data_IF_805003438494
#
_entry.id   IF_805003438494
#
_cell.length_a   1.000
_cell.length_b   1.000
_cell.length_c   1.000
_cell.angle_alpha   90.00
_cell.angle_beta   90.00
_cell.angle_gamma   90.00
#
_symmetry.space_group_name_H-M   'P 1'
#
loop_
_entity.id
_entity.type
_entity.pdbx_description
1 polymer ?
#
# COMPACT_ATOMS: atom_id res chain seq x y z
N UNK A 1 -0.51 -13.17 -18.04
CA UNK A 1 0.46 -12.23 -17.52
C UNK A 1 1.14 -11.88 -18.62
N UNK A 2 0.95 -12.19 -19.86
CA UNK A 2 1.61 -11.31 -20.83
C UNK A 2 0.56 -10.02 -21.09
N UNK A 3 -0.53 -10.05 -20.90
CA UNK A 3 -1.77 -8.79 -20.76
C UNK A 3 -1.19 -8.00 -19.82
N UNK A 4 -0.88 -8.75 -18.40
CA UNK A 4 -0.93 -7.60 -17.58
C UNK A 4 0.83 -7.19 -17.17
N UNK A 5 2.10 -7.81 -18.06
CA UNK A 5 2.91 -6.64 -18.29
C UNK A 5 2.75 -5.76 -19.67
N UNK A 6 2.27 -6.30 -20.39
CA UNK A 6 2.09 -4.84 -21.31
C UNK A 6 1.34 -3.75 -20.75
N UNK A 7 0.28 -3.99 -19.76
CA UNK A 7 -0.93 -3.02 -19.88
C UNK A 7 0.33 -2.40 -18.27
N UNK A 8 1.24 -2.90 -17.58
CA UNK A 8 2.47 -2.47 -16.39
C UNK A 8 3.24 -1.65 -17.49
N UNK A 9 3.69 -1.84 -18.89
CA UNK A 9 4.42 -0.97 -19.55
C UNK A 9 3.65 0.15 -20.14
N UNK A 10 2.11 0.04 -20.17
CA UNK A 10 1.80 1.08 -21.11
C UNK A 10 1.38 1.99 -19.83
N UNK A 11 0.76 1.27 -18.83
CA UNK A 11 0.09 2.37 -17.93
C UNK A 11 1.24 3.62 -16.92
N UNK A 12 0.82 4.29 -16.55
CA UNK A 12 1.43 5.43 -15.30
C UNK A 12 0.99 5.19 -14.34
N UNK A 13 -0.16 4.56 -13.96
CA UNK A 13 -0.41 4.15 -13.03
C UNK A 13 -1.52 2.37 -12.68
N UNK A 14 -0.75 1.64 -12.43
CA UNK A 14 -1.43 0.21 -12.67
C UNK A 14 -1.90 0.18 -11.59
N UNK A 15 -3.10 -0.73 -11.12
CA UNK A 15 -3.44 -1.32 -9.61
C UNK A 15 -3.75 -2.23 -10.31
N UNK A 16 -3.60 -3.09 -9.70
CA UNK A 16 -3.99 -5.08 -9.67
C UNK A 16 -3.94 -5.25 -8.61
N UNK A 17 -5.54 -5.65 -8.68
CA UNK A 17 -6.47 -6.56 -7.50
C UNK A 17 -6.29 -8.18 -7.92
N UNK A 18 -5.47 -8.93 -7.76
CA UNK A 18 -5.54 -10.36 -7.76
C UNK A 18 -5.56 -11.17 -6.72
N UNK A 19 -6.26 -12.39 -6.89
CA UNK A 19 -6.60 -13.56 -6.53
C UNK A 19 -4.62 -13.67 -5.69
N UNK A 20 -4.70 -14.35 -4.98
CA UNK A 20 -4.01 -15.45 -4.22
C UNK A 20 -3.11 -16.00 -5.38
N UNK A 21 -2.05 -16.18 -5.62
CA UNK A 21 -0.90 -17.60 -6.35
C UNK A 21 -1.34 -16.89 -7.94
N UNK A 22 -2.17 -15.96 -8.66
CA UNK A 22 -2.04 -15.14 -9.84
C UNK A 22 -1.23 -14.91 -10.42
N UNK A 23 0.48 -15.06 -10.03
CA UNK A 23 1.41 -14.77 -10.55
C UNK A 23 1.81 -13.25 -10.44
N UNK A 24 1.59 -12.42 -9.31
CA UNK A 24 1.68 -10.74 -8.74
C UNK A 24 3.06 -10.56 -9.27
N UNK A 25 4.07 -11.21 -8.57
CA UNK A 25 5.56 -11.19 -8.29
C UNK A 25 6.09 -11.59 -9.75
N UNK A 26 5.49 -12.19 -10.02
CA UNK A 26 6.47 -13.14 -11.00
C UNK A 26 6.33 -11.69 -12.41
N UNK A 27 4.94 -11.59 -13.03
CA UNK A 27 4.53 -10.80 -13.87
C UNK A 27 5.44 -9.51 -13.22
N UNK A 28 5.54 -8.96 -12.66
CA UNK A 28 5.91 -7.61 -11.54
C UNK A 28 7.98 -7.65 -11.85
N UNK A 29 8.06 -9.47 -11.69
CA UNK A 29 9.61 -9.13 -11.64
C UNK A 29 9.84 -8.93 -13.41
N UNK A 30 8.86 -9.84 -14.59
CA UNK A 30 9.29 -9.48 -15.73
C UNK A 30 9.32 -8.11 -16.14
N UNK A 31 8.17 -6.93 -15.66
CA UNK A 31 8.03 -6.07 -15.87
C UNK A 31 9.41 -5.05 -15.56
N UNK A 32 9.89 -4.97 -14.37
CA UNK A 32 10.93 -4.84 -14.01
C UNK A 32 12.08 -5.06 -14.40
N UNK A 33 12.65 -5.83 -15.02
CA UNK A 33 13.41 -6.10 -16.00
C UNK A 33 13.18 -5.84 -17.50
N UNK A 34 12.74 -5.84 -18.25
CA UNK A 34 11.68 -5.05 -19.48
C UNK A 34 12.04 -3.40 -19.53
N UNK A 35 11.15 -2.80 -18.13
CA UNK A 35 11.60 -1.47 -18.36
C UNK A 35 12.80 -0.80 -17.87
N UNK A 36 13.90 -2.02 -17.26
CA UNK A 36 15.04 -1.37 -17.33
C UNK A 36 15.87 -1.64 -18.18
N UNK A 37 15.73 -2.59 -18.88
CA UNK A 37 16.42 -2.73 -20.20
C UNK A 37 15.86 -1.34 -21.61
N UNK A 38 14.54 -1.61 -21.32
CA UNK A 38 14.14 -0.67 -22.68
C UNK A 38 14.27 0.60 -22.36
N UNK A 39 14.13 1.45 -20.98
CA UNK A 39 13.94 2.58 -20.71
C UNK A 39 15.65 2.73 -20.06
N UNK A 40 16.44 2.71 -20.60
CA UNK A 40 17.78 3.04 -19.85
C UNK A 40 18.18 4.35 -19.23
N UNK A 41 18.58 4.58 -18.20
CA UNK A 41 18.99 5.20 -17.22
C UNK A 41 17.27 4.97 -15.98
N UNK A 42 16.51 4.62 -15.75
CA UNK A 42 15.33 4.27 -15.10
C UNK A 42 15.89 3.83 -13.96
N UNK A 43 15.42 4.96 -12.96
CA UNK A 43 15.55 4.13 -11.76
C UNK A 43 14.15 3.48 -10.88
N UNK A 44 13.98 1.91 -10.40
CA UNK A 44 12.79 1.23 -10.35
C UNK A 44 12.90 1.01 -8.67
N UNK A 45 11.98 1.46 -7.88
CA UNK A 45 12.23 1.20 -6.11
C UNK A 45 11.12 -0.05 -6.28
N UNK A 46 11.75 -0.90 -5.44
CA UNK A 46 10.65 -2.14 -4.92
C UNK A 46 10.29 -1.52 -3.08
N UNK A 47 8.81 -1.51 -3.15
CA UNK A 47 8.03 -1.73 -1.66
C UNK A 47 7.69 -2.50 -1.01
N UNK A 48 7.46 -2.84 -0.38
CA UNK A 48 6.76 -3.56 0.17
C UNK A 48 6.45 -3.41 2.06
N UNK A 49 5.08 -3.59 2.62
CA UNK A 49 5.43 -3.23 4.68
C UNK A 49 6.78 -3.87 5.10
N UNK A 50 7.49 -5.16 4.56
CA UNK A 50 8.41 -5.42 5.18
C UNK A 50 9.73 -5.36 4.14
N UNK A 51 10.85 -5.45 4.55
CA UNK A 51 12.17 -5.29 3.63
C UNK A 51 12.09 -6.84 3.38
N UNK A 52 12.06 -7.69 3.94
CA UNK A 52 12.07 -9.56 3.67
C UNK A 52 11.17 -9.06 2.69
N UNK A 53 10.06 -8.44 2.36
CA UNK A 53 8.98 -8.92 1.48
C UNK A 53 9.57 -8.07 -0.10
N UNK A 54 10.01 -7.10 0.19
CA UNK A 54 10.85 -6.70 -0.84
C UNK A 54 12.01 -7.20 -1.73
N UNK A 55 12.41 -8.15 -1.12
CA UNK A 55 13.87 -8.66 -0.89
C UNK A 55 13.31 -10.10 -1.91
N UNK A 56 11.92 -10.85 -1.37
CA UNK A 56 11.73 -12.04 -2.65
C UNK A 56 11.38 -11.64 -3.65
N UNK A 57 10.77 -10.17 -3.67
CA UNK A 57 10.51 -10.00 -5.17
C UNK A 57 11.76 -9.67 -6.15
N UNK A 58 12.78 -9.11 -5.40
CA UNK A 58 13.67 -8.68 -5.90
C UNK A 58 14.43 -9.99 -6.33
N UNK A 59 14.41 -11.26 -5.34
CA UNK A 59 14.99 -12.39 -5.38
C UNK A 59 14.55 -13.01 -6.64
N UNK A 60 13.29 -12.94 -6.73
CA UNK A 60 12.48 -13.19 -7.72
C UNK A 60 13.02 -12.90 -9.16
N UNK A 61 12.99 -11.57 -9.55
CA UNK A 61 13.76 -10.83 -10.58
C UNK A 61 14.68 -11.28 -10.83
N UNK A 62 15.82 -11.54 -9.87
CA UNK A 62 17.25 -12.58 -10.03
C UNK A 62 17.22 -13.67 -10.75
N UNK A 63 16.75 -14.87 -9.78
CA UNK A 63 16.03 -16.46 -10.58
C UNK A 63 15.80 -16.31 -11.93
N UNK A 64 15.22 -15.00 -12.17
CA UNK A 64 13.97 -15.22 -13.68
C UNK A 64 15.92 -14.65 -14.61
N UNK A 65 16.33 -13.70 -14.09
CA UNK A 65 17.56 -12.79 -14.66
C UNK A 65 18.44 -14.24 -15.44
N UNK A 66 18.32 -15.12 -14.17
CA UNK A 66 19.49 -16.04 -14.52
C UNK A 66 19.23 -17.63 -14.66
N UNK A 67 18.08 -17.33 -15.03
CA UNK A 67 17.30 -18.72 -15.74
C UNK A 67 18.05 -18.97 -16.88
N UNK A 68 18.84 -20.22 -17.28
CA UNK A 68 18.79 -20.56 -18.87
C UNK A 68 17.80 -20.42 -19.73
N UNK A 69 16.92 -19.88 -19.49
CA UNK A 69 15.78 -19.70 -20.49
C UNK A 69 15.58 -18.51 -20.72
N UNK A 70 16.64 -17.44 -20.22
CA UNK A 70 16.04 -15.75 -20.22
C UNK A 70 17.69 -15.78 -20.52
N UNK A 71 18.40 -15.93 -21.46
CA UNK A 71 20.18 -15.64 -21.33
C UNK A 71 20.38 -14.11 -21.28
N UNK A 72 19.29 -13.90 -22.32
CA UNK A 72 19.50 -12.25 -22.70
C UNK A 72 19.74 -11.33 -21.36
N UNK A 73 18.91 -11.81 -20.20
CA UNK A 73 18.59 -10.74 -19.43
C UNK A 73 20.07 -10.58 -18.24
N UNK A 74 20.91 -12.21 -18.52
CA UNK A 74 21.69 -12.18 -17.90
C UNK A 74 22.91 -11.42 -18.02
N UNK A 75 22.84 -11.10 -19.45
CA UNK A 75 23.78 -10.27 -20.11
C UNK A 75 23.59 -8.92 -20.04
N UNK A 76 22.43 -8.38 -19.44
CA UNK A 76 22.52 -7.25 -19.25
C UNK A 76 22.26 -6.44 -17.94
N UNK A 77 22.63 -7.71 -17.45
CA UNK A 77 23.20 -7.38 -15.40
C UNK A 77 24.33 -6.78 -15.48
N UNK A 78 25.00 -5.83 -15.15
CA UNK A 78 25.69 -5.49 -14.91
C UNK A 78 26.66 -5.50 -13.71
N UNK A 79 25.92 -5.61 -12.53
CA UNK A 79 26.50 -5.97 -11.04
C UNK A 79 24.68 -5.83 -10.32
N UNK A 80 25.19 -6.80 -9.22
CA UNK A 80 24.26 -6.86 -8.46
C UNK A 80 24.72 -6.36 -6.63
N UNK A 81 24.46 -6.06 -5.61
CA UNK A 81 24.50 -5.48 -4.37
C UNK A 81 23.80 -5.75 -3.65
N UNK A 82 24.19 -6.66 -2.45
CA UNK A 82 22.57 -6.87 -1.31
C UNK A 82 23.74 -6.31 0.22
N UNK A 83 22.97 -5.29 0.66
CA UNK A 83 23.31 -4.65 1.88
C UNK A 83 22.41 -5.14 2.64
N UNK A 84 22.67 -4.73 3.95
CA UNK A 84 21.66 -4.91 5.20
C UNK A 84 20.26 -3.84 4.98
N UNK A 85 20.18 -3.19 4.37
CA UNK A 85 19.33 -1.97 4.46
C UNK A 85 19.01 -2.09 2.73
N UNK A 86 19.58 -2.14 1.90
CA UNK A 86 19.46 -1.97 0.42
C UNK A 86 19.54 -3.25 -0.76
N UNK A 87 19.33 -3.88 -1.50
CA UNK A 87 19.51 -4.56 -3.23
C UNK A 87 19.54 -4.02 -3.85
N UNK A 88 20.41 -4.19 -4.29
CA UNK A 88 20.46 -3.30 -5.66
C UNK A 88 20.88 -4.00 -6.80
N UNK A 89 20.11 -4.14 -8.09
CA UNK A 89 20.56 -4.58 -9.42
C UNK A 89 20.68 -4.01 -10.55
N UNK A 90 22.11 -3.34 -10.96
CA UNK A 90 22.47 -2.77 -11.97
C UNK A 90 22.08 -3.44 -13.92
N UNK A 91 21.34 -2.62 -14.30
CA UNK A 91 21.11 -2.94 -15.58
C UNK A 91 21.69 -2.16 -16.89
N UNK A 92 22.80 -1.67 -17.08
CA UNK A 92 23.44 -0.72 -17.96
C UNK A 92 23.22 0.29 -17.21
N UNK A 93 22.35 1.46 -17.63
CA UNK A 93 22.57 2.71 -17.04
C UNK A 93 21.42 2.68 -15.70
N UNK A 94 20.41 1.67 -16.34
CA UNK A 94 19.09 1.66 -15.28
C UNK A 94 19.77 0.68 -13.62
N UNK A 95 18.88 1.04 -12.62
CA UNK A 95 18.37 0.24 -11.58
C UNK A 95 17.48 -0.31 -10.96
N UNK A 96 17.39 -1.24 -10.54
CA UNK A 96 16.35 -2.35 -9.62
C UNK A 96 16.74 -2.25 -7.83
N UNK A 97 16.03 -1.37 -7.35
CA UNK A 97 16.26 -1.02 -5.75
C UNK A 97 14.94 -1.75 -4.86
N UNK A 98 15.72 -2.81 -4.49
CA UNK A 98 14.69 -3.58 -2.88
C UNK A 98 15.10 -2.47 -1.32
N UNK A 99 13.54 -1.64 -1.21
CA UNK A 99 14.35 -1.04 -0.03
C UNK A 99 13.39 -1.63 0.94
N UNK A 100 13.52 -1.05 2.36
CA UNK A 100 12.91 -1.01 3.67
C UNK A 100 11.53 -0.07 3.56
N UNK A 101 10.38 0.02 3.88
CA UNK A 101 9.29 1.11 3.99
C UNK A 101 9.62 1.79 5.01
N UNK A 102 10.16 0.76 6.27
CA UNK A 102 10.10 1.68 7.89
C UNK A 102 9.15 2.49 7.91
N UNK A 103 9.49 3.92 8.74
CA UNK A 103 8.36 4.86 8.67
C UNK A 103 8.02 6.31 7.88
N UNK A 104 9.67 5.89 6.48
CA UNK A 104 9.27 6.64 5.15
C UNK A 104 10.59 7.73 4.98
N UNK A 105 10.55 7.51 6.30
CA UNK A 105 12.22 8.56 6.84
C UNK A 105 13.52 8.03 5.82
N UNK A 106 13.71 7.14 5.95
CA UNK A 106 14.94 6.52 5.20
C UNK A 106 14.39 6.94 3.75
N UNK A 107 13.48 6.99 3.22
CA UNK A 107 12.73 6.61 1.67
C UNK A 107 13.29 7.90 1.32
N UNK A 108 13.03 9.13 2.21
CA UNK A 108 13.67 10.80 1.80
C UNK A 108 14.74 10.82 1.52
N UNK A 109 15.34 11.05 -0.14
CA UNK A 109 16.46 11.25 -0.61
C UNK A 109 16.52 10.44 -1.90
N UNK A 110 16.12 9.40 -1.63
CA UNK A 110 15.74 8.59 -3.55
C UNK A 110 15.15 9.47 -4.18
N UNK A 111 15.53 9.27 -5.58
CA UNK A 111 14.41 9.28 -6.53
C UNK A 111 14.31 8.12 -7.62
N UNK A 112 13.07 8.01 -8.10
CA UNK A 112 12.61 6.94 -8.79
C UNK A 112 11.99 7.38 -9.75
N UNK A 113 11.66 6.43 -11.17
CA UNK A 113 10.88 7.16 -12.02
C UNK A 113 9.69 6.00 -12.11
N UNK A 114 10.22 4.86 -11.51
CA UNK A 114 9.50 3.54 -11.27
C UNK A 114 9.05 3.34 -10.18
N UNK A 115 7.88 3.17 -9.05
CA UNK A 115 7.83 2.52 -8.18
C UNK A 115 6.83 1.95 -8.23
N UNK A 116 7.26 0.37 -7.77
CA UNK A 116 6.73 -1.23 -7.42
C UNK A 116 6.61 -1.50 -5.91
N UNK A 117 4.63 -1.41 -5.90
CA UNK A 117 4.70 -1.42 -4.41
C UNK A 117 3.71 -2.89 -4.34
N UNK A 118 3.79 -3.43 -3.71
CA UNK A 118 3.88 -5.40 -3.36
C UNK A 118 2.88 -5.26 -2.10
N UNK A 119 1.54 -5.83 -1.93
CA UNK A 119 1.17 -6.05 -1.47
C UNK A 119 0.56 -4.61 -0.75
N UNK A 120 -0.07 -3.80 -1.57
CA UNK A 120 -0.17 -2.29 -1.23
C UNK A 120 -1.49 -2.20 -0.18
N UNK A 121 -2.19 -3.06 -0.31
CA UNK A 121 -3.31 -2.79 1.06
C UNK A 121 -2.74 -2.99 2.28
N UNK A 122 -1.49 -3.08 2.04
CA UNK A 122 -0.33 -2.80 4.18
C UNK A 122 0.11 -1.75 3.84
N UNK A 123 -0.10 -0.70 2.76
CA UNK A 123 0.47 0.59 2.90
C UNK A 123 -0.17 1.83 3.51
N UNK A 124 -0.10 2.35 4.25
CA UNK A 124 -0.66 3.49 4.82
C UNK A 124 -0.75 4.35 4.55
N UNK A 125 -1.94 4.61 3.81
CA UNK A 125 -2.32 6.24 2.93
C UNK A 125 -1.67 7.55 3.28
N UNK A 126 -0.78 7.96 4.29
CA UNK A 126 -0.04 9.19 4.49
C UNK A 126 1.65 8.76 4.44
N UNK A 127 1.47 6.97 3.80
CA UNK A 127 3.17 7.47 3.46
C UNK A 127 2.67 7.29 2.12
N UNK A 128 1.91 6.69 1.45
CA UNK A 128 1.71 6.91 0.06
C UNK A 128 1.73 8.53 -0.36
N UNK A 129 1.13 9.04 -0.05
CA UNK A 129 0.68 10.43 -0.30
C UNK A 129 1.86 11.31 0.16
N UNK A 130 2.67 11.11 1.24
CA UNK A 130 3.12 12.45 1.97
C UNK A 130 4.89 11.59 1.19
N UNK A 131 5.25 10.39 0.95
CA UNK A 131 6.53 9.61 0.72
C UNK A 131 6.72 9.45 -0.45
N UNK A 132 5.50 8.45 -1.71
CA UNK A 132 6.30 7.68 -2.32
C UNK A 132 5.45 8.51 -3.51
N UNK A 133 4.09 9.48 -3.62
CA UNK A 133 4.25 10.23 -4.76
C UNK A 133 4.82 11.87 -4.77
N UNK A 134 5.43 12.25 -3.70
CA UNK A 134 6.68 13.05 -3.68
C UNK A 134 8.30 12.49 -4.87
N UNK A 135 8.22 11.38 -4.30
CA UNK A 135 9.14 11.06 -5.12
C UNK A 135 9.22 10.93 -6.48
N UNK A 136 8.34 10.52 -7.16
CA UNK A 136 7.83 10.46 -8.25
C UNK A 136 7.63 11.69 -8.97
N UNK A 137 7.31 12.68 -8.21
CA UNK A 137 6.88 14.25 -8.76
C UNK A 137 8.33 14.62 -9.66
N UNK A 138 9.64 13.90 -9.41
CA UNK A 138 10.87 14.88 -10.05
C UNK A 138 10.82 13.90 -11.60
N UNK A 139 11.15 14.56 -12.51
CA UNK A 139 11.30 14.10 -14.30
C UNK A 139 13.26 13.53 -13.95
N UNK A 140 13.44 12.71 -14.88
CA UNK A 140 14.46 12.06 -14.80
C UNK A 140 14.81 13.34 -16.08
N UNK A 141 16.64 13.40 -15.61
CA UNK A 141 17.60 14.19 -16.66
C UNK A 141 16.90 15.99 -16.94
N UNK A 142 16.44 16.45 -16.05
CA UNK A 142 15.64 17.98 -16.25
C UNK A 142 16.28 18.96 -16.83
N UNK A 143 17.69 18.98 -17.06
CA UNK A 143 18.48 19.61 -18.18
C UNK A 143 18.48 18.87 -19.35
N UNK A 144 18.97 18.18 -19.64
CA UNK A 144 18.65 17.61 -21.04
C UNK A 144 17.30 17.27 -21.41
N UNK A 145 16.22 17.02 -20.68
CA UNK A 145 14.84 17.68 -21.44
C UNK A 145 14.86 19.11 -21.64
N UNK A 146 15.06 20.55 -21.01
CA UNK A 146 15.67 21.32 -21.36
C UNK A 146 15.94 21.79 -22.45
N UNK A 147 17.32 21.23 -22.55
CA UNK A 147 18.09 21.12 -23.81
C UNK A 147 17.40 20.68 -25.07
N UNK A 148 16.45 19.62 -24.88
CA UNK A 148 15.85 19.15 -26.17
C UNK A 148 14.70 19.72 -26.60
N UNK A 149 13.81 20.11 -25.50
CA UNK A 149 13.35 21.16 -25.87
C UNK A 149 13.42 22.19 -26.83
N UNK A 150 14.11 23.16 -25.95
CA UNK A 150 15.17 24.25 -26.78
C UNK A 150 15.13 24.57 -28.11
N UNK A 151 16.05 23.04 -28.19
CA UNK A 151 16.39 22.55 -29.68
C UNK A 151 15.03 22.24 -30.78
N UNK A 152 14.28 21.10 -30.24
CA UNK A 152 12.89 21.30 -31.03
C UNK A 152 12.20 22.74 -30.66
N UNK A 153 11.76 23.38 -30.21
CA UNK A 153 11.11 24.85 -30.26
C UNK A 153 12.20 25.58 -31.89
N UNK A 154 13.59 25.73 -31.43
CA UNK A 154 14.43 26.41 -32.49
C UNK A 154 13.74 25.35 -33.80
N UNK A 155 13.59 24.27 -34.10
CA UNK A 155 13.19 23.61 -35.48
C UNK A 155 11.93 23.94 -35.78
N UNK A 156 11.46 24.09 -34.43
CA UNK A 156 9.12 24.11 -35.02
C UNK A 156 9.56 25.70 -35.76
N UNK A 157 10.10 26.69 -34.88
CA UNK A 157 10.15 27.96 -35.53
C UNK A 157 10.89 28.32 -37.17
N UNK A 158 12.10 27.14 -36.73
CA UNK A 158 12.68 27.19 -38.86
C UNK A 158 11.58 26.39 -39.80
N UNK A 159 10.21 26.01 -39.06
CA UNK A 159 9.70 25.24 -39.96
C UNK A 159 10.18 23.52 -39.81
N UNK A 160 11.91 23.36 -39.81
CA UNK A 160 12.26 22.16 -39.98
C UNK A 160 11.39 20.79 -39.45
N UNK A 161 10.43 21.31 -37.92
CA UNK A 161 9.88 20.14 -37.46
C UNK A 161 8.50 20.62 -36.70
N UNK A 162 7.57 19.61 -36.93
CA UNK A 162 6.38 20.31 -36.42
C UNK A 162 6.16 19.97 -35.03
N UNK A 163 5.46 20.37 -34.28
CA UNK A 163 4.58 20.48 -32.82
C UNK A 163 4.56 19.22 -32.18
N UNK A 164 3.52 17.88 -33.03
CA UNK A 164 3.36 16.58 -33.20
C UNK A 164 4.74 15.93 -32.94
N UNK A 165 5.83 16.38 -33.78
CA UNK A 165 6.81 15.57 -33.65
C UNK A 165 7.96 15.60 -32.71
N UNK A 166 7.51 16.49 -31.15
CA UNK A 166 8.23 16.99 -30.46
C UNK A 166 8.32 15.69 -29.10
N UNK A 167 9.71 15.32 -29.04
CA UNK A 167 10.38 13.89 -28.01
C UNK A 167 9.48 13.51 -27.07
N UNK A 168 8.55 12.92 -27.01
CA UNK A 168 7.63 12.08 -25.58
C UNK A 168 8.64 11.53 -24.75
N UNK A 169 8.39 12.33 -23.81
CA UNK A 169 9.59 12.00 -22.28
C UNK A 169 8.36 10.66 -22.05
N UNK A 170 9.46 9.26 -21.00
CA UNK A 170 8.28 8.36 -20.47
C UNK A 170 7.88 9.19 -19.14
N UNK A 171 6.61 9.18 -18.74
CA UNK A 171 6.12 9.41 -17.63
C UNK A 171 6.93 8.40 -15.98
N UNK A 172 6.67 8.92 -15.03
CA UNK A 172 6.60 8.10 -14.15
C UNK A 172 6.20 7.66 -13.49
N UNK A 173 6.28 6.25 -12.78
CA UNK A 173 4.91 5.28 -12.85
C UNK A 173 5.05 4.55 -11.66
N UNK A 174 3.53 4.19 -11.16
CA UNK A 174 3.07 3.44 -9.73
C UNK A 174 2.65 2.31 -10.69
N UNK A 175 3.26 1.13 -10.18
CA UNK A 175 2.87 -0.37 -10.55
C UNK A 175 2.73 -1.06 -8.56
N UNK A 176 1.00 -0.58 -8.41
CA UNK A 176 0.16 -1.53 -7.10
C UNK A 176 -0.18 -2.62 -7.28
N UNK A 177 0.11 -3.65 -6.66
CA UNK A 177 -0.05 -4.83 -6.89
C UNK A 177 -0.87 -5.17 -4.86
N UNK A 178 -1.95 -6.22 -5.10
CA UNK A 178 -2.59 -6.43 -3.86
C UNK A 178 -3.52 -7.30 -3.89
N UNK A 179 -3.68 -8.23 -2.95
CA UNK A 179 -4.97 -8.70 -3.10
C UNK A 179 -6.11 -7.78 -2.56
N UNK A 180 -7.85 -8.28 -2.94
CA UNK A 180 -8.58 -7.17 -2.69
C UNK A 180 -8.76 -7.45 -0.99
N UNK A 181 -9.38 -6.24 -0.39
CA UNK A 181 -9.59 -5.70 1.01
C UNK A 181 -10.63 -5.21 1.20
N UNK A 182 -11.53 -5.27 2.55
CA UNK A 182 -12.59 -4.17 3.20
C UNK A 182 -12.04 -2.99 2.38
N UNK A 183 -13.49 -2.88 1.99
CA UNK A 183 -13.93 -1.18 1.63
C UNK A 183 -14.18 -0.07 2.47
N UNK A 184 -13.83 -0.08 3.68
CA UNK A 184 -13.37 0.84 4.64
C UNK A 184 -11.97 1.02 4.32
N UNK A 185 -10.91 0.15 3.57
CA UNK A 185 -9.15 -0.01 3.82
C UNK A 185 -9.05 1.18 2.54
N UNK A 186 -8.01 1.81 2.52
CA UNK A 186 -7.19 2.82 1.99
C UNK A 186 -7.10 2.15 0.55
N UNK A 187 -6.99 1.01 0.51
CA UNK A 187 -7.15 0.36 -1.07
C UNK A 187 -7.97 0.08 -1.87
N UNK A 188 -9.43 0.25 -1.08
CA UNK A 188 -10.66 0.74 -2.01
C UNK A 188 -10.74 2.12 -2.02
N UNK A 189 -10.89 2.68 -1.04
CA UNK A 189 -10.37 4.53 -1.73
C UNK A 189 -9.88 4.63 -2.78
N UNK A 190 -8.15 4.45 -3.07
CA UNK A 190 -8.08 4.44 -4.56
C UNK A 190 -8.12 3.66 -5.28
N UNK A 191 -8.78 2.39 -5.35
CA UNK A 191 -9.54 1.44 -6.54
C UNK A 191 -10.36 2.79 -6.64
N UNK A 192 -11.62 2.88 -6.11
CA UNK A 192 -12.75 3.87 -6.28
C UNK A 192 -12.51 4.85 -7.13
N UNK A 193 -11.09 5.52 -6.77
CA UNK A 193 -10.63 6.97 -7.28
C UNK A 193 -9.81 6.78 -9.05
N UNK A 194 -9.44 5.45 -8.68
CA UNK A 194 -8.79 5.80 -10.02
C UNK A 194 -9.52 4.71 -11.43
N UNK A 195 -10.81 4.34 -10.78
CA UNK A 195 -12.08 4.16 -11.58
C UNK A 195 -12.97 5.11 -12.16
N UNK A 196 -13.05 5.56 -10.99
CA UNK A 196 -13.68 7.36 -11.11
C UNK A 196 -12.78 8.34 -12.57
N UNK A 197 -11.59 7.96 -12.36
CA UNK A 197 -11.02 8.80 -13.43
C UNK A 197 -10.95 8.07 -14.64
N UNK A 198 -10.71 6.86 -14.56
CA UNK A 198 -10.85 6.18 -15.78
C UNK A 198 -12.51 6.42 -16.66
N UNK A 199 -13.20 6.25 -15.68
CA UNK A 199 -14.65 5.94 -16.03
C UNK A 199 -15.26 7.46 -16.96
N UNK A 200 -15.32 9.04 -16.18
CA UNK A 200 -15.26 9.90 -16.33
C UNK A 200 -14.56 10.48 -17.30
N UNK A 201 -13.70 10.14 -18.08
CA UNK A 201 -12.74 10.64 -18.88
C UNK A 201 -12.23 11.92 -18.49
N UNK A 202 -12.20 12.54 -17.03
CA UNK A 202 -11.69 14.03 -16.84
C UNK A 202 -10.39 13.41 -16.49
N UNK A 203 -9.30 12.59 -17.59
CA UNK A 203 -8.18 12.62 -17.82
C UNK A 203 -7.39 13.88 -18.30
N UNK A 204 -7.66 15.00 -17.17
CA UNK A 204 -7.39 16.23 -17.95
C UNK A 204 -5.60 16.38 -17.55
N UNK A 205 -4.96 15.47 -16.65
CA UNK A 205 -3.86 15.49 -16.38
C UNK A 205 -2.76 14.01 -17.62
N UNK A 206 -3.86 13.94 -18.97
CA UNK A 206 -3.17 13.18 -19.88
C UNK A 206 -2.42 11.46 -19.26
N UNK A 207 -2.33 11.67 -17.89
CA UNK A 207 -1.77 10.35 -17.63
C UNK A 207 -2.73 8.87 -17.89
N UNK A 208 -2.32 7.83 -17.95
CA UNK A 208 -2.63 6.20 -18.54
C UNK A 208 -3.23 5.71 -17.16
N UNK A 209 -4.33 5.45 -17.12
CA UNK A 209 -4.26 4.56 -15.71
C UNK A 209 -5.16 3.72 -16.48
N UNK A 210 -4.86 2.15 -15.28
CA UNK A 210 -4.90 0.86 -15.74
C UNK A 210 -5.30 0.45 -14.18
N UNK A 211 -6.68 -0.70 -14.06
CA UNK A 211 -7.36 -1.19 -13.14
C UNK A 211 -7.10 -2.62 -13.76
N UNK A 212 -6.50 -3.75 -13.43
CA UNK A 212 -6.52 -5.03 -13.75
C UNK A 212 -7.19 -5.90 -12.76
N UNK A 213 -7.70 -6.58 -12.47
CA UNK A 213 -8.86 -7.84 -11.47
C UNK A 213 -9.00 -9.09 -11.81
N UNK A 214 -8.73 -10.15 -11.24
CA UNK A 214 -7.99 -11.12 -11.36
C UNK A 214 -8.54 -11.87 -10.39
N UNK A 215 -9.80 -12.88 -10.30
CA UNK A 215 -9.80 -13.91 -9.68
C UNK A 215 -9.37 -15.16 -10.26
N UNK A 216 -9.45 -15.82 -8.57
CA UNK A 216 -8.41 -17.26 -9.23
C UNK A 216 -9.18 -18.28 -10.19
N UNK A 217 -9.89 -18.56 -10.77
CA UNK A 217 -11.39 -18.51 -11.76
C UNK A 217 -10.73 -18.08 -13.02
N UNK A 218 -10.17 -17.03 -13.34
CA UNK A 218 -9.28 -16.71 -14.68
C UNK A 218 -8.23 -17.20 -14.84
N UNK A 219 -7.33 -17.94 -13.98
CA UNK A 219 -6.35 -18.67 -13.98
C UNK A 219 -6.84 -20.37 -14.80
N UNK A 220 -6.15 -21.41 -15.51
CA UNK A 220 -6.01 -22.76 -15.79
C UNK A 220 -6.19 -23.43 -14.34
N UNK A 221 -7.04 -24.20 -14.68
CA UNK A 221 -7.50 -25.45 -13.44
C UNK A 221 -6.41 -26.07 -12.66
N UNK A 222 -5.46 -25.97 -13.92
CA UNK A 222 -3.97 -26.70 -13.07
C UNK A 222 -3.22 -26.00 -12.70
N UNK A 223 -3.49 -24.80 -12.61
CA UNK A 223 -2.36 -24.05 -11.47
C UNK A 223 -2.78 -24.06 -10.08
N UNK A 224 -4.34 -24.50 -9.69
CA UNK A 224 -4.73 -24.35 -8.59
C UNK A 224 -4.72 -26.36 -7.78
N UNK A 225 -4.82 -26.44 -6.72
CA UNK A 225 -5.10 -27.61 -6.37
C UNK A 225 -6.42 -27.46 -5.85
N UNK A 226 -7.38 -27.54 -6.31
CA UNK A 226 -8.88 -27.96 -6.43
C UNK A 226 -9.11 -28.75 -5.26
N UNK A 227 -9.03 -29.80 -5.20
CA UNK A 227 -9.24 -29.94 -2.82
C UNK A 227 -9.01 -28.67 -2.20
N UNK A 228 -7.42 -28.22 -2.21
CA UNK A 228 -7.06 -26.97 -1.25
C UNK A 228 -8.31 -25.65 -1.43
N UNK A 229 -8.54 -25.27 -2.59
CA UNK A 229 -9.82 -24.46 -3.24
C UNK A 229 -11.18 -24.94 -2.47
N UNK A 230 -11.76 -26.02 -2.69
CA UNK A 230 -12.56 -26.73 -1.74
C UNK A 230 -12.69 -26.77 -0.63
N UNK A 231 -11.66 -26.99 0.25
CA UNK A 231 -11.57 -27.18 1.67
C UNK A 231 -11.45 -25.17 1.96
N UNK A 232 -10.62 -24.30 1.69
CA UNK A 232 -10.67 -23.30 1.92
C UNK A 232 -12.27 -22.83 1.43
N UNK A 233 -13.41 -22.61 0.40
CA UNK A 233 -14.27 -22.51 0.93
C UNK A 233 -15.27 -23.25 1.60
N UNK A 234 -14.88 -24.35 2.53
CA UNK A 234 -15.52 -25.11 3.04
C UNK A 234 -15.25 -24.29 4.95
N UNK A 235 -13.90 -24.08 4.48
CA UNK A 235 -13.57 -23.45 6.34
C UNK A 235 -13.40 -21.85 6.13
N UNK A 236 -12.92 -21.26 5.61
CA UNK A 236 -13.30 -19.55 5.23
C UNK A 236 -14.60 -18.87 5.43
N UNK A 237 -14.84 -17.91 5.97
CA UNK A 237 -15.80 -17.02 5.76
C UNK A 237 -15.44 -16.51 4.26
N UNK A 238 -17.35 -16.40 3.85
CA UNK A 238 -17.59 -16.13 1.92
C UNK A 238 -16.76 -14.79 2.21
N UNK A 239 -17.07 -14.08 2.90
CA UNK A 239 -15.92 -13.03 2.87
C UNK A 239 -14.67 -13.11 2.62
N UNK A 240 -14.13 -13.51 3.17
CA UNK A 240 -12.46 -13.94 3.53
C UNK A 240 -12.37 -14.67 2.25
N UNK A 241 -13.14 -15.95 1.62
CA UNK A 241 -12.76 -16.35 0.41
C UNK A 241 -12.94 -15.41 -0.62
N UNK A 242 -14.08 -14.70 -0.61
CA UNK A 242 -14.10 -13.29 -1.63
C UNK A 242 -12.51 -12.63 -2.28
N UNK A 243 -12.18 -11.99 -0.18
CA UNK A 243 -10.80 -11.05 -0.79
C UNK A 243 -9.79 -12.12 -1.52
N UNK A 244 -9.49 -12.97 -0.80
CA UNK A 244 -8.15 -13.96 -1.19
C UNK A 244 -8.55 -14.79 -2.38
N UNK A 245 -9.39 -15.15 -2.69
CA UNK A 245 -9.60 -16.03 -4.36
C UNK A 245 -10.84 -15.33 -5.52
N UNK A 246 -11.73 -14.61 -5.19
CA UNK A 246 -12.40 -13.82 -5.74
C UNK A 246 -11.88 -12.61 -6.34
N UNK A 247 -10.97 -12.07 -5.45
CA UNK A 247 -10.45 -10.73 -5.23
C UNK A 247 -11.68 -9.86 -5.10
N UNK A 248 -12.66 -9.90 -4.82
CA UNK A 248 -14.03 -9.09 -4.36
C UNK A 248 -13.62 -7.82 -3.07
N UNK A 249 -13.95 -6.72 -3.19
CA UNK A 249 -13.43 -6.10 -2.15
C UNK A 249 -15.14 -6.01 -1.31
N UNK A 250 -14.87 -6.59 -0.01
CA UNK A 250 -16.28 -6.94 0.77
C UNK A 250 -16.35 -6.16 2.39
N UNK A 251 -17.21 -5.55 2.47
CA UNK A 251 -17.63 -4.57 3.92
C UNK A 251 -17.72 -5.95 4.42
N UNK A 252 -17.69 -4.91 5.60
CA UNK A 252 -17.53 -5.57 7.23
C UNK A 252 -18.52 -6.61 7.69
N UNK A 253 -18.96 -7.13 7.11
CA UNK A 253 -20.59 -7.34 7.26
C UNK A 253 -20.39 -8.92 8.37
N UNK A 254 -19.08 -9.69 8.33
CA UNK A 254 -18.94 -10.90 9.31
C UNK A 254 -17.98 -10.79 9.84
N UNK A 255 -17.85 -9.53 10.41
CA UNK A 255 -17.04 -9.02 11.56
C UNK A 255 -17.37 -9.13 13.10
N UNK A 256 -17.19 -9.14 13.70
CA UNK A 256 -18.01 -9.57 15.22
C UNK A 256 -18.56 -8.07 15.73
N UNK A 257 -17.80 -6.96 15.11
CA UNK A 257 -18.24 -5.67 15.29
C UNK A 257 -18.34 -5.00 13.69
N UNK A 258 -19.60 -4.82 13.71
CA UNK A 258 -19.93 -4.33 12.21
C UNK A 258 -19.21 -2.85 12.33
N UNK A 259 -18.96 -2.22 11.11
CA UNK A 259 -18.24 -0.68 11.21
C UNK A 259 -19.39 0.06 10.95
N UNK A 260 -19.97 -0.20 9.80
CA UNK A 260 -21.32 0.59 9.41
C UNK A 260 -22.28 0.06 10.86
N UNK A 261 -22.65 -0.55 11.76
CA UNK A 261 -23.39 -0.34 13.27
C UNK A 261 -22.50 0.39 13.92
N UNK A 262 -20.82 0.13 14.20
CA UNK A 262 -20.47 1.29 15.15
C UNK A 262 -20.46 2.44 14.84
N UNK A 263 -20.04 2.84 13.59
CA UNK A 263 -20.26 4.31 12.84
C UNK A 263 -22.03 4.95 13.07
N UNK A 264 -23.03 3.95 13.11
CA UNK A 264 -24.18 4.69 13.73
C UNK A 264 -24.49 4.64 15.17
N UNK A 265 -23.58 4.25 15.70
CA UNK A 265 -23.46 4.24 17.29
C UNK A 265 -22.68 5.37 17.86
N UNK A 266 -21.66 5.65 16.81
CA UNK A 266 -20.48 7.22 16.71
C UNK A 266 -21.50 8.41 17.34
N UNK A 267 -21.43 9.13 17.84
CA UNK A 267 -22.40 10.74 17.97
C UNK A 267 -21.19 11.54 17.38
N UNK A 268 -22.19 12.24 16.58
CA UNK A 268 -20.85 13.65 16.13
C UNK A 268 -20.51 14.22 16.72
N UNK A 269 -18.99 14.99 16.70
CA UNK A 269 -18.36 15.52 17.73
C UNK A 269 -18.94 16.87 17.48
N UNK A 270 -19.03 16.83 18.95
CA UNK A 270 -19.46 17.96 19.66
C UNK A 270 -20.98 17.79 20.21
N UNK A 271 -21.93 16.91 19.38
CA UNK A 271 -23.17 16.84 20.55
C UNK A 271 -22.91 15.79 21.37
N UNK A 272 -22.34 14.65 22.02
CA UNK A 272 -21.90 13.67 22.80
C UNK A 272 -21.70 14.34 24.12
N UNK A 273 -21.89 13.42 25.48
CA UNK A 273 -22.02 13.71 27.03
C UNK A 273 -20.34 13.88 26.76
N UNK A 274 -19.75 15.00 27.43
CA UNK A 274 -18.45 15.52 27.89
C UNK A 274 -18.16 14.43 28.50
N UNK A 275 -16.84 13.83 28.92
CA UNK A 275 -15.91 12.83 29.52
C UNK A 275 -15.98 14.02 30.86
N UNK A 276 -16.30 12.87 31.95
CA UNK A 276 -16.46 12.89 33.51
C UNK A 276 -15.13 13.97 33.97
N UNK A 277 -15.29 14.28 34.45
CA UNK A 277 -13.69 15.04 34.78
C UNK A 277 -13.60 14.50 36.51
N UNK A 278 -14.58 14.67 37.16
CA UNK A 278 -14.94 14.28 38.35
C UNK A 278 -15.98 13.10 39.04
N UNK A 279 -15.60 12.26 39.77
CA UNK A 279 -16.72 11.41 40.05
C UNK A 279 -17.90 11.80 41.11
N UNK A 280 -18.88 11.29 41.15
CA UNK A 280 -19.92 11.97 41.83
C UNK A 280 -20.21 10.69 43.16
N UNK A 281 -20.14 11.10 44.68
CA UNK A 281 -19.63 10.28 45.50
C UNK A 281 -21.48 8.69 45.44
N UNK A 282 -22.31 9.47 44.94
CA UNK A 282 -23.67 8.65 45.06
C UNK A 282 -23.59 7.76 43.46
N UNK A 283 -22.41 7.52 42.57
CA UNK A 283 -22.24 7.24 41.65
C UNK A 283 -21.08 5.62 41.95
N UNK A 284 -22.14 4.58 41.15
CA UNK A 284 -20.98 3.31 40.91
C UNK A 284 -19.98 4.27 40.05
N UNK A 285 -18.55 3.10 39.29
CA UNK A 285 -17.64 3.14 38.54
C UNK A 285 -17.22 2.02 38.42
N UNK A 286 -16.63 1.63 37.64
CA UNK A 286 -15.96 0.17 37.36
C UNK A 286 -14.95 0.72 36.41
N UNK A 287 -13.39 0.84 36.61
CA UNK A 287 -12.44 0.93 36.10
C UNK A 287 -11.94 -0.51 35.93
N UNK A 288 -12.09 -0.54 34.35
CA UNK A 288 -11.36 -1.77 33.45
C UNK A 288 -10.23 -0.82 33.09
N UNK A 289 -8.84 -2.16 32.77
CA UNK A 289 -7.85 -1.88 32.56
C UNK A 289 -7.14 -3.34 31.47
N UNK A 290 -6.73 -3.09 30.30
CA UNK A 290 -5.85 -4.03 29.48
C UNK A 290 -4.65 -3.59 29.41
N UNK A 291 -3.85 -4.55 30.06
CA UNK A 291 -1.89 -3.87 29.88
C UNK A 291 -1.21 -4.60 29.17
N UNK A 292 -0.39 -3.36 28.10
CA UNK A 292 0.34 -3.50 27.53
C UNK A 292 2.17 -3.41 28.49
N UNK A 293 2.74 -4.05 28.44
CA UNK A 293 4.04 -4.54 29.03
C UNK A 293 5.29 -3.92 28.83
N UNK A 294 5.03 -3.52 27.00
CA UNK A 294 6.02 -3.18 26.45
C UNK A 294 6.37 -1.15 26.16
N UNK A 295 7.40 -1.51 26.29
CA UNK A 295 7.85 0.49 26.36
C UNK A 295 8.04 0.92 24.64
N UNK A 296 7.71 -0.09 23.63
CA UNK A 296 8.03 0.15 22.19
C UNK A 296 6.79 0.70 22.02
N UNK A 297 6.54 2.32 20.74
CA UNK A 297 5.86 2.94 20.26
C UNK A 297 4.90 2.04 19.25
N UNK A 298 5.31 0.88 18.75
CA UNK A 298 4.91 -0.07 17.97
C UNK A 298 4.19 -0.81 18.73
N UNK A 299 4.04 -0.80 20.05
CA UNK A 299 3.31 -2.14 20.75
C UNK A 299 1.80 -1.58 20.84
N UNK A 300 1.05 -2.56 21.45
CA UNK A 300 -0.01 -2.40 21.57
C UNK A 300 -0.61 -1.28 23.17
N UNK A 301 -1.35 -0.81 23.00
CA UNK A 301 -1.62 0.16 23.80
C UNK A 301 -2.10 0.10 24.93
N UNK A 302 -1.52 0.28 25.83
CA UNK A 302 -2.08 0.14 27.60
C UNK A 302 -3.36 0.84 27.47
N UNK A 303 -4.53 0.38 27.78
CA UNK A 303 -5.98 0.60 27.12
C UNK A 303 -7.21 0.83 29.25
N UNK A 304 -7.07 2.05 29.34
CA UNK A 304 -7.85 2.16 30.68
C UNK A 304 -9.39 2.92 30.38
N UNK A 305 -10.30 2.27 30.77
CA UNK A 305 -11.81 2.59 30.59
C UNK A 305 -12.71 2.56 32.02
N UNK A 306 -12.94 4.05 32.13
CA UNK A 306 -14.09 4.35 33.50
C UNK A 306 -15.43 4.03 32.83
N UNK A 307 -16.12 3.00 33.73
CA UNK A 307 -17.80 2.92 33.33
C UNK A 307 -18.61 3.69 34.04
N UNK A 308 -19.76 4.62 34.10
CA UNK A 308 -20.23 4.85 35.68
C UNK A 308 -21.83 3.83 35.23
N UNK A 309 -21.81 3.46 36.34
CA UNK A 309 -23.21 2.58 36.45
C UNK A 309 -24.22 2.58 36.48
N UNK A 310 -25.35 2.66 36.15
CA UNK A 310 -26.93 3.41 36.76
C UNK A 310 -27.29 1.73 36.74
N UNK A 311 -27.39 1.60 38.13
CA UNK A 311 -28.59 -0.18 38.44
C UNK A 311 -29.41 0.01 38.23
N UNK A 312 -30.29 1.71 38.19
CA UNK A 312 -32.06 1.28 37.97
C UNK A 312 -32.06 1.73 36.70
N UNK A 313 -31.40 1.88 35.57
CA UNK A 313 -31.73 1.78 34.08
C UNK A 313 -31.07 0.36 33.66
N UNK A 314 -30.34 -0.16 34.41
CA UNK A 314 -29.12 -1.59 33.97
C UNK A 314 -28.66 -1.05 32.85
N UNK A 315 -27.99 0.30 33.32
CA UNK A 315 -27.24 1.20 31.98
C UNK A 315 -25.91 0.97 32.60
N UNK A 316 -24.82 1.48 31.70
CA UNK A 316 -23.66 1.14 31.77
C UNK A 316 -23.02 2.60 31.04
N UNK A 317 -22.34 3.41 31.27
CA UNK A 317 -22.12 4.46 29.95
C UNK A 317 -20.22 4.80 30.83
N UNK A 318 -20.01 5.04 29.59
CA UNK A 318 -18.39 5.25 29.53
C UNK A 318 -18.02 6.27 29.49
N UNK A 319 -17.61 6.87 30.94
CA UNK A 319 -17.19 8.21 31.11
C UNK A 319 -15.61 8.70 31.25
N UNK A 320 -15.04 8.76 30.86
CA UNK A 320 -13.22 8.17 30.48
C UNK A 320 -13.12 6.98 29.59
N UNK A 321 -12.20 7.35 28.97
CA UNK A 321 -11.30 6.56 28.25
C UNK A 321 -9.84 6.68 28.34
N UNK A 322 -8.74 6.12 28.44
CA UNK A 322 -7.23 6.33 27.69
C UNK A 322 -6.76 5.28 27.45
N UNK A 323 -5.81 5.66 26.25
CA UNK A 323 -5.14 4.32 25.70
C UNK A 323 -3.30 5.18 24.90
N UNK A 324 -2.38 4.63 25.52
CA UNK A 324 -1.46 5.12 25.22
C UNK A 324 -0.34 3.68 25.07
N UNK A 325 0.49 4.01 24.22
CA UNK A 325 1.86 2.78 23.89
C UNK A 325 2.97 3.60 24.43
N UNK A 326 4.08 2.72 24.25
CA UNK A 326 5.08 3.44 24.56
C UNK A 326 5.72 3.77 25.63
N UNK A 327 4.45 3.89 26.68
CA UNK A 327 4.88 4.36 28.20
C UNK A 327 5.45 4.00 29.08
N UNK A 328 6.12 4.28 30.02
CA UNK A 328 6.41 3.29 31.59
C UNK A 328 4.95 2.73 32.05
N UNK A 329 5.28 1.60 32.39
CA UNK A 329 4.19 1.37 33.20
C UNK A 329 3.59 1.73 34.82
N UNK A 330 4.74 2.17 35.13
CA UNK A 330 4.39 3.93 36.00
C UNK A 330 3.66 4.31 36.03
N UNK A 331 3.81 5.03 34.88
CA UNK A 331 2.94 6.28 34.26
C UNK A 331 1.63 5.94 34.53
N UNK A 332 0.88 4.79 33.66
CA UNK A 332 -0.18 3.86 33.97
C UNK A 332 -0.83 3.96 35.13
N UNK A 333 0.11 2.75 36.34
CA UNK A 333 -0.58 2.97 37.10
C UNK A 333 -0.60 4.13 38.16
N UNK A 334 0.04 5.25 38.35
CA UNK A 334 0.19 6.59 38.53
C UNK A 334 -1.38 7.30 37.65
N UNK A 335 -1.41 6.84 36.74
CA UNK A 335 -2.68 7.18 36.20
C UNK A 335 -3.62 6.71 36.57
N UNK A 336 -3.60 5.56 36.91
CA UNK A 336 -5.14 4.44 37.38
C UNK A 336 -5.21 5.34 39.20
N UNK A 337 -4.26 5.74 39.57
CA UNK A 337 -4.50 5.67 41.29
C UNK A 337 -4.56 7.38 41.18
N UNK A 338 -5.02 7.80 40.61
CA UNK A 338 -4.81 9.55 39.93
C UNK A 338 -6.68 9.44 39.87
N UNK A 339 -7.24 8.49 38.93
CA UNK A 339 -8.98 8.22 38.55
C UNK A 339 -9.84 7.96 39.72
N UNK A 340 -8.68 6.68 40.44
CA UNK A 340 -9.43 6.48 41.97
C UNK A 340 -10.04 7.36 42.80
N UNK A 341 -8.80 8.35 42.80
CA UNK A 341 -9.25 9.52 43.69
C UNK A 341 -9.92 10.87 43.25
N UNK A 342 -10.07 11.15 42.41
CA UNK A 342 -10.96 11.70 41.59
C UNK A 342 -12.42 11.48 41.73
#
# INVERSE_FOLDING_TARGET
QHMAIKAMMESDYFLGIWSRGMSKSFSTAIFALLDAIMNQGVQIGILSKSFRQSKMIFKKIEDIAKSPKATFFSQCITRISKMNDEWVMEIGQSSIRALPLGDGEKLRGFRFQRMIIDELLLMPEKIFNEVIMPFLSVVDNPTERQEVYDLETMLIEKGEMKEEDRKKWPNNKIIGLSSASYKFEYLYKLYQQYENLIINENNQDGAHRTIMHFSYDCAPEQLYDQNLISQSKATMSDSQFDREFNAVFTDDSSGYFKVSKMAACTIPDGEGQCVEVKGHKDDEYILSFDPSWSESESSDDFAIMLIKINRNERKGTVVHSYALSGANLKIHIKYMAYLIKI
#
